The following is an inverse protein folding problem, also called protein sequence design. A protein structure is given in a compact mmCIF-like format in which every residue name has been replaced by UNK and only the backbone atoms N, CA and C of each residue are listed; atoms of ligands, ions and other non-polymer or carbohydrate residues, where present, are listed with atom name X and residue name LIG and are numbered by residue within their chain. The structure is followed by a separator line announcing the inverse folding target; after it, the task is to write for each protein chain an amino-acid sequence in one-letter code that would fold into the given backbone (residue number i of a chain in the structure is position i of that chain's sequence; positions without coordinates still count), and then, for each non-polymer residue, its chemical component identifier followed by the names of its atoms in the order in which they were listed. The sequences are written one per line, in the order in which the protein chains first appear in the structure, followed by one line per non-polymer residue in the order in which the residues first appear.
data_IF_596838383978
#
_entry.id   IF_596838383978
#
_cell.length_a   1.000
_cell.length_b   1.000
_cell.length_c   1.000
_cell.angle_alpha   90.00
_cell.angle_beta   90.00
_cell.angle_gamma   90.00
#
_symmetry.space_group_name_H-M   'P 1'
#
loop_
_entity.id
_entity.type
_entity.pdbx_description
1 polymer ?
#
# COMPACT_ATOMS: atom_id res chain seq x y z
N UNK A 1 -15.25 8.25 -11.84
CA UNK A 1 -14.17 7.87 -11.89
C UNK A 1 -13.41 6.51 -10.38
N UNK A 2 -13.96 5.75 -10.79
CA UNK A 2 -13.81 4.34 -9.47
C UNK A 2 -11.97 4.34 -9.43
N UNK A 3 -11.52 4.03 -8.41
CA UNK A 3 -10.64 2.88 -8.10
C UNK A 3 -10.85 1.38 -7.82
N UNK A 4 -10.42 0.49 -8.70
CA UNK A 4 -10.57 -0.79 -8.88
C UNK A 4 -9.25 -1.55 -8.29
N UNK A 5 -8.98 -2.96 -8.03
CA UNK A 5 -8.23 -4.28 -8.45
C UNK A 5 -8.83 -4.70 -9.67
N UNK A 6 -7.06 -4.63 -9.87
CA UNK A 6 -7.53 -5.77 -11.28
C UNK A 6 -7.71 -7.25 -11.07
N UNK A 7 -7.20 -7.51 -9.83
CA UNK A 7 -7.23 -8.86 -9.60
C UNK A 7 -8.32 -9.19 -8.89
N UNK A 8 -8.94 -10.47 -9.21
CA UNK A 8 -10.48 -10.80 -8.74
C UNK A 8 -9.99 -11.12 -7.10
N UNK A 9 -9.06 -11.73 -7.11
CA UNK A 9 -8.26 -12.45 -4.83
C UNK A 9 -8.65 -11.26 -4.83
N UNK A 10 -7.96 -9.92 -4.84
CA UNK A 10 -7.74 -8.90 -3.68
C UNK A 10 -8.91 -7.46 -4.10
N UNK A 11 -9.64 -7.87 -3.58
CA UNK A 11 -10.57 -6.94 -3.13
C UNK A 11 -10.32 -5.98 -2.17
N UNK A 12 -10.14 -4.22 -2.80
CA UNK A 12 -10.42 -3.23 -2.11
C UNK A 12 -11.34 -3.16 -1.16
N UNK A 13 -11.00 -2.81 0.28
CA UNK A 13 -11.99 -2.16 1.16
C UNK A 13 -12.47 -1.35 0.44
N UNK A 14 -13.77 -0.94 0.88
CA UNK A 14 -14.80 0.37 0.85
C UNK A 14 -13.84 1.66 0.88
N UNK A 15 -13.26 1.92 2.04
CA UNK A 15 -12.68 3.20 2.83
C UNK A 15 -11.43 3.23 1.82
N UNK A 16 -10.67 1.85 1.67
CA UNK A 16 -9.24 2.13 0.36
C UNK A 16 -10.15 2.91 -0.37
N UNK A 17 -11.02 2.48 -1.25
CA UNK A 17 -11.53 3.10 -2.34
C UNK A 17 -11.50 4.68 -2.45
N UNK A 18 -12.41 5.13 -0.84
CA UNK A 18 -12.36 6.44 -0.62
C UNK A 18 -11.34 6.88 -0.54
N UNK A 19 -10.38 6.48 0.57
CA UNK A 19 -8.97 7.39 0.33
C UNK A 19 -8.43 7.74 -0.73
N UNK A 20 -8.30 6.69 -1.83
CA UNK A 20 -7.19 6.68 -3.11
C UNK A 20 -8.16 7.62 -3.88
N UNK A 21 -9.25 7.44 -3.90
CA UNK A 21 -10.18 8.28 -5.08
C UNK A 21 -10.12 9.61 -4.51
N UNK A 22 -10.46 9.75 -3.47
CA UNK A 22 -9.78 11.42 -2.99
C UNK A 22 -8.89 11.94 -3.11
N UNK A 23 -7.70 11.23 -3.25
CA UNK A 23 -6.34 11.56 -3.86
C UNK A 23 -6.17 11.42 -4.78
N UNK A 24 -6.54 10.77 -5.41
CA UNK A 24 -6.82 10.99 -7.26
C UNK A 24 -7.65 12.12 -7.94
N UNK A 25 -8.64 12.48 -7.29
CA UNK A 25 -9.48 13.51 -7.54
C UNK A 25 -8.48 14.74 -7.34
N UNK A 26 -7.51 15.22 -6.74
CA UNK A 26 -6.42 16.17 -6.69
C UNK A 26 -5.76 15.97 -7.68
N UNK A 27 -5.29 14.91 -8.57
CA UNK A 27 -4.64 14.63 -9.91
C UNK A 27 -5.29 14.52 -10.75
N UNK A 28 -6.02 15.85 -11.74
CA UNK A 28 -6.85 14.97 -12.92
C UNK A 28 -6.15 15.10 -13.68
N UNK A 29 -5.26 15.95 -14.04
CA UNK A 29 -3.98 15.66 -15.43
C UNK A 29 -3.30 14.45 -15.14
N UNK A 30 -3.04 14.22 -14.14
CA UNK A 30 -2.01 12.64 -13.84
C UNK A 30 -2.22 11.55 -14.56
N UNK A 31 -1.41 10.27 -15.49
CA UNK A 31 -2.10 9.39 -15.75
C UNK A 31 -1.60 8.16 -14.72
N UNK A 32 -0.58 8.27 -13.93
CA UNK A 32 0.27 7.78 -12.56
C UNK A 32 0.02 8.06 -10.79
N UNK A 33 -0.05 7.60 -10.49
CA UNK A 33 -0.10 8.02 -9.29
C UNK A 33 0.81 7.15 -8.31
N UNK A 34 1.85 7.62 -6.81
CA UNK A 34 2.54 6.67 -5.91
C UNK A 34 2.45 7.44 -4.59
N UNK A 35 1.80 7.10 -4.29
CA UNK A 35 1.37 7.36 -2.77
C UNK A 35 1.84 6.59 -1.84
N UNK A 36 3.01 7.57 -1.15
CA UNK A 36 3.56 7.35 0.18
C UNK A 36 2.97 7.88 1.61
N UNK A 37 2.52 6.51 2.20
CA UNK A 37 2.25 7.02 3.68
C UNK A 37 3.48 6.53 4.95
N UNK A 38 3.66 7.62 5.36
CA UNK A 38 5.03 7.17 6.39
C UNK A 38 4.28 8.17 8.13
N UNK A 39 4.41 7.56 8.92
CA UNK A 39 4.36 7.67 10.53
C UNK A 39 6.11 8.56 10.44
N UNK A 40 5.99 9.61 10.97
CA UNK A 40 7.49 10.81 10.98
C UNK A 40 8.28 10.28 12.18
N UNK A 41 7.24 9.24 13.17
CA UNK A 41 8.11 8.74 14.05
C UNK A 41 8.87 7.10 13.65
N UNK A 42 8.29 6.36 12.53
CA UNK A 42 8.89 5.31 12.48
C UNK A 42 10.47 5.07 11.96
N UNK A 43 11.26 4.37 12.82
CA UNK A 43 12.42 4.26 13.10
C UNK A 43 12.97 2.98 12.89
N UNK A 44 13.93 2.16 13.19
CA UNK A 44 14.60 0.98 13.48
C UNK A 44 14.40 1.11 15.41
N UNK A 45 14.96 2.36 15.56
CA UNK A 45 15.05 2.01 17.14
C UNK A 45 14.07 2.04 18.19
N UNK A 46 12.85 3.00 17.55
CA UNK A 46 11.33 3.15 18.66
C UNK A 46 10.54 2.18 17.77
N UNK A 47 10.73 1.89 16.36
CA UNK A 47 9.64 1.34 15.80
C UNK A 47 8.56 2.31 15.53
N UNK A 48 7.56 2.36 15.53
CA UNK A 48 6.22 3.03 14.86
C UNK A 48 5.40 2.45 14.07
N UNK A 49 4.67 2.53 12.87
CA UNK A 49 3.89 2.18 12.29
C UNK A 49 4.75 2.24 11.05
N UNK A 50 4.72 0.91 9.99
CA UNK A 50 5.03 0.91 8.83
C UNK A 50 4.57 1.75 7.85
N UNK A 51 5.56 2.34 7.38
CA UNK A 51 6.23 3.20 5.99
C UNK A 51 4.71 1.73 4.89
N UNK A 52 4.01 2.22 4.23
CA UNK A 52 3.14 2.07 2.78
C UNK A 52 3.37 3.32 2.08
N UNK A 53 3.79 2.23 0.56
CA UNK A 53 3.26 2.59 -0.51
C UNK A 53 2.20 1.86 -1.63
N UNK A 54 1.64 2.88 -2.16
CA UNK A 54 0.54 2.29 -3.22
C UNK A 54 0.58 2.97 -4.17
N UNK A 55 0.92 2.09 -5.64
CA UNK A 55 0.71 2.91 -6.80
C UNK A 55 -0.50 2.46 -7.37
N UNK A 56 -1.21 3.47 -8.05
CA UNK A 56 -2.14 3.08 -8.94
C UNK A 56 -1.79 4.55 -10.03
N UNK A 57 -2.25 3.71 -11.61
CA UNK A 57 -2.71 4.14 -13.13
C UNK A 57 -4.18 4.08 -13.39
N UNK A 58 -4.24 5.05 -14.40
CA UNK A 58 -5.65 5.33 -14.76
C UNK A 58 -5.58 4.24 -16.36
N UNK A 59 -6.54 3.87 -16.30
CA UNK A 59 -6.82 2.76 -17.86
C UNK A 59 -8.28 2.79 -18.07
N UNK A 60 -8.96 3.14 -19.12
CA UNK A 60 -10.41 3.78 -19.45
C UNK A 60 -11.05 4.19 -18.78
N UNK A 61 -10.63 5.23 -18.12
CA UNK A 61 -11.37 6.49 -17.26
C UNK A 61 -11.42 6.10 -15.96
N UNK A 62 -10.95 5.29 -15.53
CA UNK A 62 -11.03 4.73 -14.45
C UNK A 62 -9.18 4.45 -13.49
N UNK A 63 -9.38 4.17 -12.00
CA UNK A 63 -7.89 4.37 -11.75
C UNK A 63 -7.95 2.80 -11.25
N UNK A 64 -6.65 1.97 -11.50
CA UNK A 64 -6.75 0.94 -10.88
C UNK A 64 -5.19 0.53 -9.89
N UNK A 65 -5.28 0.32 -9.05
CA UNK A 65 -4.27 -0.22 -7.77
C UNK A 65 -3.12 -1.25 -8.50
N UNK A 66 -1.99 -0.70 -8.15
CA UNK A 66 -0.99 -2.20 -9.14
C UNK A 66 -0.19 -2.60 -8.21
N UNK A 67 0.05 -2.29 -6.83
CA UNK A 67 0.42 -3.20 -5.78
C UNK A 67 0.68 -1.72 -4.57
N UNK A 68 0.60 -2.57 -3.59
CA UNK A 68 0.42 -2.25 -2.33
C UNK A 68 1.91 -2.82 -1.45
N UNK A 69 2.66 -1.94 -1.05
CA UNK A 69 3.68 -2.43 -0.17
C UNK A 69 3.98 -1.57 1.12
N UNK A 70 4.27 -2.80 1.98
CA UNK A 70 4.43 -2.32 3.71
C UNK A 70 6.21 -2.48 3.76
N UNK A 71 6.43 -1.67 4.53
CA UNK A 71 7.98 -1.73 4.34
C UNK A 71 7.96 -1.57 5.64
N UNK A 72 9.31 -2.50 6.79
CA UNK A 72 9.45 -2.72 7.29
C UNK A 72 11.35 -2.51 8.02
N UNK A 73 12.18 -2.38 9.28
CA UNK A 73 13.29 -2.21 9.43
C UNK A 73 13.57 -3.66 9.57
N UNK A 74 14.97 -4.11 9.16
CA UNK A 74 15.41 -5.38 9.73
C UNK A 74 17.05 -5.47 9.67
N UNK A 75 17.49 -6.10 10.29
CA UNK A 75 18.59 -5.52 11.35
C UNK A 75 19.31 -5.44 12.46
N UNK A 76 20.28 -5.71 12.53
CA UNK A 76 20.59 -5.26 14.22
C UNK A 76 20.95 -3.32 14.33
N UNK A 77 21.06 -3.38 15.56
CA UNK A 77 20.44 -2.20 15.82
C UNK A 77 22.02 -1.54 15.23
N UNK A 78 21.83 0.06 14.72
CA UNK A 78 22.71 0.45 13.55
C UNK A 78 22.96 0.63 12.63
N UNK A 79 22.40 -0.99 11.92
CA UNK A 79 22.44 -0.76 10.63
C UNK A 79 21.68 -2.21 10.15
N UNK A 80 20.26 -1.66 10.70
CA UNK A 80 18.73 -1.74 10.09
C UNK A 80 18.48 -1.15 8.65
N UNK A 81 17.76 -1.86 7.77
CA UNK A 81 17.74 -1.51 6.45
C UNK A 81 16.30 -1.49 6.18
N UNK A 82 15.79 -0.44 5.47
CA UNK A 82 14.06 -0.47 5.42
C UNK A 82 14.18 -1.22 4.13
N UNK A 83 13.21 -2.41 4.21
CA UNK A 83 12.84 -3.71 3.22
C UNK A 83 11.39 -3.73 3.02
N UNK A 84 10.81 -4.36 2.18
CA UNK A 84 9.69 -5.24 1.60
C UNK A 84 9.07 -6.43 2.79
N UNK A 85 8.25 -5.43 3.82
CA UNK A 85 7.76 -6.58 4.70
C UNK A 85 6.62 -7.37 4.27
N UNK A 86 5.88 -6.62 3.44
CA UNK A 86 4.38 -7.13 2.94
C UNK A 86 4.60 -6.86 1.10
N UNK A 87 4.12 -7.26 0.14
CA UNK A 87 4.03 -7.03 -1.23
C UNK A 87 2.64 -7.23 -1.42
N UNK A 88 1.75 -6.42 -2.35
CA UNK A 88 0.34 -7.30 -2.64
C UNK A 88 0.55 -6.51 -4.15
N UNK A 89 1.02 -7.59 -4.96
CA UNK A 89 0.78 -7.09 -7.10
C UNK A 89 -0.28 -7.37 -7.21
N UNK A 90 -1.22 -6.70 -7.70
CA UNK A 90 -2.78 -6.82 -8.32
C UNK A 90 -2.34 -7.14 -9.20
N UNK A 91 -1.31 -6.29 -10.23
CA UNK A 91 -1.72 -6.39 -11.51
C UNK A 91 -0.92 -8.10 -11.83
N UNK A 92 -0.29 -8.52 -10.86
CA UNK A 92 0.15 -10.08 -11.61
C UNK A 92 -0.13 -10.95 -10.69
N UNK A 93 -1.01 -10.44 -9.53
CA UNK A 93 -1.27 -11.69 -8.99
C UNK A 93 -0.89 -12.57 -7.97
N UNK A 94 0.59 -11.97 -7.68
CA UNK A 94 1.56 -12.42 -7.21
C UNK A 94 1.69 -11.60 -5.21
N UNK A 95 2.01 -11.95 -4.71
CA UNK A 95 2.44 -11.21 -3.31
C UNK A 95 3.64 -11.82 -2.57
N UNK A 96 4.41 -11.05 -2.07
CA UNK A 96 5.34 -11.29 -0.65
C UNK A 96 5.27 -11.63 0.13
N UNK A 97 5.75 -12.06 1.11
CA UNK A 97 5.94 -11.57 2.58
C UNK A 97 7.45 -11.98 3.10
N UNK A 98 8.25 -10.82 3.59
CA UNK A 98 9.55 -11.46 4.11
C UNK A 98 9.63 -12.52 5.37
N UNK A 99 10.69 -13.00 5.01
CA UNK A 99 10.77 -14.59 5.41
C UNK A 99 10.45 -16.00 4.87
N UNK A 100 9.05 -15.59 3.94
CA UNK A 100 8.42 -16.68 3.51
C UNK A 100 8.74 -16.64 1.57
N UNK A 101 9.14 -15.42 1.20
CA UNK A 101 9.04 -15.09 -0.71
C UNK A 101 8.00 -14.86 -1.15
N UNK A 102 7.64 -15.45 -2.37
CA UNK A 102 7.11 -14.83 -3.64
C UNK A 102 5.53 -16.08 -3.07
N UNK A 103 4.12 -15.24 -3.26
CA UNK A 103 3.68 -16.33 -2.86
C UNK A 103 2.41 -15.98 -4.19
N UNK A 104 1.36 -16.68 -4.39
CA UNK A 104 0.30 -16.59 -4.85
C UNK A 104 -0.96 -15.04 -4.55
N UNK A 105 -1.19 -14.20 -5.00
CA UNK A 105 -2.22 -13.44 -4.73
C UNK A 105 -3.61 -14.63 -3.71
N UNK A 106 -4.09 -15.41 -4.56
CA UNK A 106 -4.97 -16.20 -4.10
C UNK A 106 -4.67 -16.49 -2.45
N UNK A 107 -3.56 -16.93 -1.73
CA UNK A 107 -2.49 -17.25 -0.52
C UNK A 107 -3.07 -16.48 0.67
N UNK A 108 -2.64 -15.01 0.26
CA UNK A 108 -2.27 -13.93 0.95
C UNK A 108 -3.99 -13.73 1.74
N UNK A 109 -5.06 -13.73 1.11
CA UNK A 109 -6.17 -13.26 0.83
C UNK A 109 -6.27 -12.97 2.67
N UNK A 110 -6.47 -13.60 2.84
CA UNK A 110 -7.13 -12.99 4.78
C UNK A 110 -6.32 -12.08 5.30
N UNK A 111 -4.47 -12.29 4.93
CA UNK A 111 -3.50 -11.62 5.38
C UNK A 111 -3.79 -10.10 4.81
N UNK A 112 -4.05 -9.83 3.57
CA UNK A 112 -4.46 -8.51 2.46
C UNK A 112 -5.99 -7.93 3.26
N UNK A 113 -6.64 -9.19 3.48
CA UNK A 113 -8.42 -8.53 4.63
C UNK A 113 -7.58 -7.41 5.87
N UNK A 114 -7.09 -8.53 6.60
CA UNK A 114 -6.29 -7.94 7.61
C UNK A 114 -5.68 -6.65 7.77
N UNK A 115 -4.68 -6.60 6.93
CA UNK A 115 -3.54 -5.15 6.46
C UNK A 115 -4.76 -4.70 6.36
N UNK A 116 -5.82 -4.45 5.30
CA UNK A 116 -6.55 -3.43 4.89
C UNK A 116 -6.91 -2.66 6.05
N UNK A 117 -7.69 -3.72 7.31
CA UNK A 117 -8.15 -3.37 8.34
C UNK A 117 -7.60 -2.44 9.17
N UNK A 118 -6.18 -2.92 9.63
CA UNK A 118 -5.31 -2.25 9.73
C UNK A 118 -5.14 -0.85 9.33
N UNK A 119 -4.19 -0.87 8.47
CA UNK A 119 -3.86 0.15 7.76
C UNK A 119 -4.85 1.63 7.23
N UNK A 120 -6.29 1.22 7.63
CA UNK A 120 -7.46 2.48 7.55
C UNK A 120 -7.80 3.00 9.00
N UNK A 121 -7.49 1.77 9.80
CA UNK A 121 -7.52 2.35 11.48
C UNK A 121 -6.15 3.25 11.59
N UNK A 122 -5.29 3.23 11.24
CA UNK A 122 -3.85 3.48 11.72
C UNK A 122 -4.06 5.21 10.75
N UNK A 123 -4.73 4.48 9.82
CA UNK A 123 -4.93 6.25 8.79
C UNK A 123 -6.09 6.86 9.85
N UNK A 124 -7.40 6.56 10.01
CA UNK A 124 -8.22 7.14 10.75
C UNK A 124 -7.41 7.83 12.02
N UNK A 125 -6.65 7.21 12.59
CA UNK A 125 -5.75 7.71 13.77
C UNK A 125 -4.98 8.79 13.71
N UNK A 126 -4.94 9.52 12.13
CA UNK A 126 -3.94 10.54 11.85
C UNK A 126 -2.24 10.56 11.72
N UNK A 127 -1.91 8.93 11.77
CA UNK A 127 -0.64 8.20 12.07
C UNK A 127 0.33 8.33 10.80
N UNK A 128 -0.45 8.56 9.64
CA UNK A 128 0.35 9.02 8.31
C UNK A 128 0.80 10.36 8.10
N UNK A 129 1.41 10.75 7.37
CA UNK A 129 1.87 12.10 6.65
C UNK A 129 1.88 11.10 4.88
N UNK A 130 0.85 11.50 4.51
CA UNK A 130 0.63 11.41 2.78
C UNK A 130 1.70 12.27 2.12
N UNK A 131 2.50 11.78 0.96
CA UNK A 131 3.29 12.21 0.00
C UNK A 131 2.81 11.59 -0.88
N UNK A 132 2.75 12.24 -2.35
CA UNK A 132 1.90 11.90 -3.43
C UNK A 132 3.07 12.24 -4.38
N UNK A 133 3.67 11.32 -5.37
CA UNK A 133 4.32 11.31 -6.60
C UNK A 133 3.20 11.08 -7.51
N UNK A 134 3.33 11.94 -8.93
CA UNK A 134 1.84 12.34 -10.13
C UNK A 134 3.13 12.33 -11.41
N UNK A 135 2.63 10.92 -12.38
CA UNK A 135 3.56 11.15 -13.69
C UNK A 135 2.02 11.46 -14.26
#
# INVERSE_FOLDING_TARGET
MAVKSPCSEAKLAAGLQVILGATAAQYPHSESLTLNFRDPHYSPDAGGYHPVEIRMSKAHGDWYVEYLTDFAYYGPPGYAELARELDFNLLHGNGYQNFVGDVPLRAMKSLFRTWQQNFLTYHQWGVFRLTVTSE
#
